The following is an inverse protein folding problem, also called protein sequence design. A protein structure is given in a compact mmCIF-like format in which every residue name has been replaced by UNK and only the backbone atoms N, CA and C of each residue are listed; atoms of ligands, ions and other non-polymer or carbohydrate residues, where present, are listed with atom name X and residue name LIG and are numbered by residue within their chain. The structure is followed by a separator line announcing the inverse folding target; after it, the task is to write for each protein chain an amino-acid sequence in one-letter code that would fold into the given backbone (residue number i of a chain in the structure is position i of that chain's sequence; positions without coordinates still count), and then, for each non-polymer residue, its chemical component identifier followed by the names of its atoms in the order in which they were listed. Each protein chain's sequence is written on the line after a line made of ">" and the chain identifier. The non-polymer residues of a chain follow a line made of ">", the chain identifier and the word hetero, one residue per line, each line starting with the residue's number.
data_IF_451826846621
#
_entry.id   IF_451826846621
#
_cell.length_a   1.000
_cell.length_b   1.000
_cell.length_c   1.000
_cell.angle_alpha   90.00
_cell.angle_beta   90.00
_cell.angle_gamma   90.00
#
_symmetry.space_group_name_H-M   'P 1'
#
loop_
_entity.id
_entity.type
_entity.pdbx_description
1 polymer ?
#
# COMPACT_ATOMS: atom_id res chain seq x y z
N UNK A 1 -15.06 -16.14 10.82
CA UNK A 1 -14.17 -15.07 9.93
C UNK A 1 -13.05 -14.61 10.18
N UNK A 2 -12.01 -14.70 9.27
CA UNK A 2 -10.80 -14.14 10.20
C UNK A 2 -11.34 -12.92 10.97
N UNK A 3 -10.34 -13.02 12.39
CA UNK A 3 -10.66 -11.67 12.95
C UNK A 3 -8.90 -11.45 13.52
N UNK A 4 -8.96 -10.28 12.90
CA UNK A 4 -7.42 -9.32 13.57
C UNK A 4 -7.30 -8.96 14.95
N UNK A 5 -6.32 -9.31 15.24
CA UNK A 5 -6.07 -8.92 16.51
C UNK A 5 -4.10 -8.10 16.70
N UNK A 6 -4.18 -7.18 17.67
CA UNK A 6 -3.04 -6.66 17.77
C UNK A 6 -2.13 -7.26 18.78
N UNK A 7 -0.56 -7.40 17.30
CA UNK A 7 0.39 -8.37 18.44
C UNK A 7 1.55 -7.45 18.36
N UNK A 8 2.73 -7.71 18.77
CA UNK A 8 3.83 -7.13 18.57
C UNK A 8 4.46 -7.78 17.47
N UNK A 9 4.01 -8.38 16.32
CA UNK A 9 4.45 -8.95 15.08
C UNK A 9 3.94 -7.97 14.32
N UNK A 10 3.26 -6.94 14.68
CA UNK A 10 2.65 -5.44 13.65
C UNK A 10 3.63 -4.56 13.98
N UNK A 11 4.35 -4.35 15.28
CA UNK A 11 5.16 -3.02 15.52
C UNK A 11 5.88 -3.19 14.48
N UNK A 12 6.43 -1.76 13.62
CA UNK A 12 7.40 -1.85 12.89
C UNK A 12 8.45 -0.50 13.74
N UNK A 13 8.56 -0.47 15.11
CA UNK A 13 9.43 0.31 15.51
C UNK A 13 9.16 2.05 14.77
N UNK A 14 8.12 2.24 14.89
CA UNK A 14 7.40 4.22 14.52
C UNK A 14 6.39 4.31 15.16
N UNK A 15 6.66 4.78 16.42
CA UNK A 15 5.10 4.51 17.13
C UNK A 15 4.00 5.95 16.76
N UNK A 16 3.91 6.15 15.87
CA UNK A 16 3.38 7.45 15.23
C UNK A 16 2.30 6.24 14.49
N UNK A 17 2.77 5.79 12.93
CA UNK A 17 2.47 4.40 12.54
C UNK A 17 1.59 3.58 12.94
N UNK A 18 2.57 3.04 14.18
CA UNK A 18 2.02 1.59 15.35
C UNK A 18 0.52 2.17 15.78
N UNK A 19 0.58 3.37 16.47
CA UNK A 19 -0.56 3.64 17.10
C UNK A 19 -1.61 4.06 15.77
N UNK A 20 -1.44 4.64 14.59
CA UNK A 20 -2.82 4.43 13.95
C UNK A 20 -2.95 2.89 13.13
N UNK A 21 -1.88 2.10 13.15
CA UNK A 21 -2.06 0.45 12.46
C UNK A 21 -3.03 -0.38 13.95
N UNK A 22 -3.03 0.29 15.14
CA UNK A 22 -3.66 -0.23 16.11
C UNK A 22 -4.98 0.22 16.21
N UNK A 23 -5.20 1.60 15.88
CA UNK A 23 -6.36 1.99 15.84
C UNK A 23 -7.69 1.49 14.58
N UNK A 24 -6.71 1.19 13.79
CA UNK A 24 -7.32 0.40 12.48
C UNK A 24 -8.14 -0.95 13.01
N UNK A 25 -6.86 -1.93 13.88
CA UNK A 25 -7.53 -3.00 14.15
C UNK A 25 -8.71 -2.89 14.94
N UNK A 26 -8.60 -2.21 16.15
CA UNK A 26 -9.75 -2.00 16.82
C UNK A 26 -11.04 -1.62 16.08
N UNK A 27 -10.86 -0.63 14.97
CA UNK A 27 -11.65 -0.27 14.21
C UNK A 27 -12.15 -1.02 13.30
N UNK A 28 -11.76 -2.22 12.78
CA UNK A 28 -12.09 -3.69 12.01
C UNK A 28 -12.75 -4.67 12.90
N UNK A 29 -12.41 -4.61 13.95
CA UNK A 29 -12.79 -5.54 15.19
C UNK A 29 -14.19 -4.97 15.53
N UNK A 30 -14.30 -3.97 15.79
CA UNK A 30 -15.66 -2.82 16.34
C UNK A 30 -16.27 -3.19 14.73
N UNK A 31 -15.91 -3.22 13.69
CA UNK A 31 -17.10 -3.87 12.78
C UNK A 31 -17.45 -5.11 12.68
N UNK A 32 -16.29 -6.19 12.77
CA UNK A 32 -16.61 -7.38 12.83
C UNK A 32 -17.89 -8.13 14.27
N UNK A 33 -18.08 -7.09 14.94
CA UNK A 33 -18.74 -7.37 16.34
C UNK A 33 -20.39 -6.35 15.75
N UNK A 34 -20.20 -5.66 14.83
CA UNK A 34 -21.25 -5.05 14.93
C UNK A 34 -22.71 -5.61 14.71
N UNK A 35 -23.92 -5.41 15.35
CA UNK A 35 -25.37 -5.64 15.16
C UNK A 35 -25.62 -5.17 13.19
N UNK A 36 -26.41 -5.37 12.78
CA UNK A 36 -26.74 -4.81 11.25
C UNK A 36 -27.08 -3.24 11.51
N UNK A 37 -27.43 -3.05 12.55
CA UNK A 37 -28.10 -1.65 13.04
C UNK A 37 -26.59 -0.60 12.81
N UNK A 38 -25.96 -1.14 13.17
CA UNK A 38 -24.49 -0.34 13.84
C UNK A 38 -23.37 -0.76 12.37
N UNK A 39 -23.36 -1.82 11.38
CA UNK A 39 -22.80 -2.27 10.54
C UNK A 39 -22.14 -1.00 9.71
N UNK A 40 -23.15 -0.28 9.65
CA UNK A 40 -22.69 0.59 8.08
C UNK A 40 -22.19 1.74 8.66
N UNK A 41 -22.61 2.54 10.27
CA UNK A 41 -22.09 3.20 10.85
C UNK A 41 -20.56 3.36 10.82
N UNK A 42 -20.53 1.91 11.75
CA UNK A 42 -18.97 1.84 12.14
C UNK A 42 -18.46 1.32 10.95
N UNK A 43 -18.68 0.89 9.94
CA UNK A 43 -17.34 0.55 8.57
C UNK A 43 -17.27 2.25 8.22
N UNK A 44 -18.26 2.97 8.21
CA UNK A 44 -18.20 4.60 7.91
C UNK A 44 -17.09 5.28 8.48
N UNK A 45 -16.69 5.14 9.61
CA UNK A 45 -15.47 5.17 10.89
C UNK A 45 -14.42 4.65 10.03
N UNK A 46 -14.25 3.18 10.03
CA UNK A 46 -13.27 2.85 9.58
C UNK A 46 -12.81 2.90 7.96
N UNK A 47 -13.40 3.50 7.31
CA UNK A 47 -12.97 3.73 5.86
C UNK A 47 -12.18 5.53 6.08
N UNK A 48 -12.90 5.97 7.13
CA UNK A 48 -12.59 7.48 7.13
C UNK A 48 -11.16 7.84 7.80
N UNK A 49 -10.92 6.55 8.69
CA UNK A 49 -10.06 6.46 9.41
C UNK A 49 -8.58 5.63 8.32
N UNK A 50 -9.30 4.55 7.40
CA UNK A 50 -8.14 4.31 6.43
C UNK A 50 -7.78 5.28 5.51
N UNK A 51 -8.75 6.31 5.41
CA UNK A 51 -8.51 7.79 4.75
C UNK A 51 -6.98 8.19 5.23
N UNK A 52 -7.62 8.85 5.93
CA UNK A 52 -6.48 9.68 6.88
C UNK A 52 -4.95 8.87 6.90
N UNK A 53 -5.06 7.28 7.24
CA UNK A 53 -4.21 6.51 7.21
C UNK A 53 -3.13 6.63 6.20
N UNK A 54 -3.81 6.00 4.91
CA UNK A 54 -3.29 5.92 3.78
C UNK A 54 -2.63 7.38 3.53
N UNK A 55 -3.71 8.51 3.49
CA UNK A 55 -3.36 9.60 2.83
C UNK A 55 -1.66 10.16 4.13
N UNK A 56 -2.03 10.06 5.35
CA UNK A 56 -0.67 10.28 5.91
C UNK A 56 0.78 9.79 5.34
N UNK A 57 0.86 8.23 5.33
CA UNK A 57 2.09 7.47 4.25
C UNK A 57 1.98 7.38 3.10
N UNK A 58 1.29 8.36 2.43
CA UNK A 58 1.47 8.74 1.06
C UNK A 58 2.03 10.29 1.01
N UNK A 59 1.75 10.79 2.02
CA UNK A 59 2.72 12.47 2.42
C UNK A 59 3.85 11.87 2.91
N UNK A 60 4.45 11.22 3.69
CA UNK A 60 5.60 10.61 4.24
C UNK A 60 6.10 10.58 3.14
N UNK A 61 5.97 9.60 2.40
CA UNK A 61 6.32 8.71 1.36
C UNK A 61 6.85 9.99 -0.57
N UNK A 62 5.83 10.81 -0.62
CA UNK A 62 6.23 11.96 -1.59
C UNK A 62 7.09 12.86 -0.77
N UNK A 63 7.14 13.10 0.42
CA UNK A 63 7.96 14.31 0.86
C UNK A 63 9.31 13.91 1.29
N UNK A 64 9.92 12.45 1.46
CA UNK A 64 11.18 11.29 1.70
C UNK A 64 11.25 11.38 0.32
N UNK A 65 10.96 11.04 -0.75
CA UNK A 65 11.37 10.18 -2.30
C UNK A 65 11.06 9.51 -2.30
N UNK A 66 10.19 8.35 -1.31
CA UNK A 66 9.95 6.96 -1.04
C UNK A 66 8.82 6.84 -2.51
N UNK A 67 9.00 7.94 -3.52
CA UNK A 67 8.02 7.79 -4.56
C UNK A 67 8.53 8.09 -5.55
N UNK A 68 8.40 6.89 -6.78
CA UNK A 68 8.12 6.75 -8.00
C UNK A 68 8.18 5.47 -8.58
N UNK A 69 7.00 5.09 -8.99
CA UNK A 69 6.47 3.34 -8.99
C UNK A 69 5.81 2.81 -8.53
N UNK A 70 5.67 3.64 -6.99
CA UNK A 70 5.27 2.54 -6.05
C UNK A 70 3.75 1.81 -5.77
N UNK A 71 4.31 0.35 -5.94
CA UNK A 71 2.63 -0.59 -5.65
C UNK A 71 2.12 -0.54 -4.68
N UNK A 72 2.78 0.92 -3.61
CA UNK A 72 2.20 1.21 -2.31
C UNK A 72 1.18 2.21 -1.98
N UNK A 73 1.14 3.26 -2.60
CA UNK A 73 0.15 3.85 -2.96
C UNK A 73 -1.11 3.76 -3.93
N UNK A 74 -0.63 3.02 -4.84
CA UNK A 74 -1.80 2.61 -5.79
C UNK A 74 -2.51 1.07 -5.01
N UNK A 75 -2.11 0.38 -4.22
CA UNK A 75 -2.46 -0.78 -3.07
C UNK A 75 -3.25 0.26 -2.35
N UNK A 76 -2.96 1.49 -1.39
CA UNK A 76 -4.32 2.31 -1.14
C UNK A 76 -5.15 2.51 -1.55
N UNK A 77 -5.11 3.19 -2.62
CA UNK A 77 -6.17 3.82 -4.07
C UNK A 77 -7.14 2.54 -4.03
N UNK A 78 -6.58 1.43 -4.36
CA UNK A 78 -7.64 0.24 -4.63
C UNK A 78 -8.17 0.00 -3.63
N UNK A 79 -7.40 -0.35 -2.33
CA UNK A 79 -8.40 -0.77 -0.86
C UNK A 79 -9.25 0.28 -0.62
N UNK A 80 -9.46 1.24 -0.73
CA UNK A 80 -10.17 2.78 -0.46
C UNK A 80 -11.26 2.67 -1.06
N UNK A 81 -10.47 2.53 -2.71
CA UNK A 81 -12.08 2.20 -3.72
C UNK A 81 -12.95 1.24 -3.58
N UNK A 82 -12.12 0.36 -3.63
CA UNK A 82 -13.26 -1.39 -2.87
C UNK A 82 -13.82 -0.86 -1.62
N UNK A 83 -13.35 0.00 -0.85
CA UNK A 83 -13.64 0.14 0.74
C UNK A 83 -15.25 1.23 0.25
N UNK A 84 -14.97 2.22 -0.71
CA UNK A 84 -16.02 2.87 -0.95
C UNK A 84 -17.31 2.54 -1.84
N UNK A 85 -17.16 1.28 -2.58
CA UNK A 85 -17.98 0.41 -3.37
C UNK A 85 -18.66 0.00 -1.81
N UNK A 86 -18.22 -0.93 -1.28
CA UNK A 86 -19.14 -1.36 -0.47
C UNK A 86 -19.86 -0.53 0.52
N UNK A 87 -19.89 0.69 0.71
CA UNK A 87 -20.33 1.45 1.23
C UNK A 87 -21.28 1.64 0.71
N UNK A 88 -21.20 2.04 -0.68
CA UNK A 88 -22.56 2.45 -1.50
C UNK A 88 -23.45 1.45 -2.29
N UNK A 89 -22.93 -0.53 -1.93
CA UNK A 89 -23.87 -1.00 -2.24
C UNK A 89 -24.34 -1.35 -0.33
N UNK A 90 -23.96 -1.20 0.60
CA UNK A 90 -24.65 -1.23 1.93
C UNK A 90 -25.61 -0.21 2.24
N UNK A 91 -25.68 1.16 1.71
CA UNK A 91 -26.70 1.88 1.06
C UNK A 91 -27.59 1.35 1.00
N UNK A 92 -27.62 0.48 -0.25
CA UNK A 92 -28.73 -0.02 -0.92
C UNK A 92 -29.65 -1.48 -0.19
N UNK A 93 -28.58 -1.90 0.78
CA UNK A 93 -29.55 -2.75 1.96
C UNK A 93 -28.13 -4.01 1.34
N UNK A 94 -28.02 -3.65 1.12
CA UNK A 94 -26.70 -5.25 1.00
C UNK A 94 -25.40 -5.36 2.11
N UNK A 95 -25.71 -5.41 3.17
CA UNK A 95 -25.34 -5.00 4.51
C UNK A 95 -23.82 -6.40 4.43
N UNK A 96 -24.19 -7.40 3.82
CA UNK A 96 -23.32 -8.98 4.11
C UNK A 96 -22.28 -9.22 3.03
N UNK A 97 -21.86 -7.66 2.35
CA UNK A 97 -20.70 -7.52 1.25
C UNK A 97 -19.79 -6.41 2.46
N UNK A 98 -19.98 -5.87 3.59
CA UNK A 98 -19.04 -5.21 4.51
C UNK A 98 -18.58 -5.96 5.51
N UNK A 99 -19.19 -7.39 5.70
CA UNK A 99 -18.83 -8.22 6.94
C UNK A 99 -17.75 -9.41 5.33
N UNK A 100 -18.27 -9.47 4.60
CA UNK A 100 -17.02 -10.39 3.86
C UNK A 100 -15.96 -9.26 3.48
N UNK A 101 -15.80 -7.84 3.31
CA UNK A 101 -14.96 -7.27 3.23
C UNK A 101 -14.06 -6.99 4.28
N UNK A 102 -14.86 -7.07 5.62
CA UNK A 102 -14.30 -6.82 7.00
C UNK A 102 -12.80 -7.99 7.21
N UNK A 103 -13.57 -8.99 6.34
CA UNK A 103 -12.50 -10.50 6.69
C UNK A 103 -11.54 -10.01 5.58
N UNK A 104 -11.82 -9.53 4.31
CA UNK A 104 -10.59 -9.50 3.06
C UNK A 104 -9.68 -8.36 4.02
N UNK A 105 -9.94 -7.54 4.77
CA UNK A 105 -9.37 -6.52 5.21
C UNK A 105 -8.17 -7.16 6.53
N UNK A 106 -8.85 -7.38 7.13
CA UNK A 106 -8.43 -8.38 8.58
C UNK A 106 -6.91 -9.52 7.84
N UNK A 107 -7.38 -10.08 6.49
CA UNK A 107 -6.45 -10.84 5.88
C UNK A 107 -5.30 -10.16 5.08
N UNK A 108 -5.51 -9.42 4.09
CA UNK A 108 -4.52 -8.34 3.90
C UNK A 108 -3.56 -7.66 4.54
N UNK A 109 -4.47 -6.56 5.70
CA UNK A 109 -3.53 -5.68 6.36
C UNK A 109 -2.16 -6.19 6.80
N UNK A 110 -2.25 -7.64 7.69
CA UNK A 110 -0.53 -8.05 8.21
C UNK A 110 -0.09 -8.10 7.06
N UNK A 111 -0.37 -8.55 5.99
CA UNK A 111 0.33 -8.55 4.90
C UNK A 111 1.43 -7.67 4.21
N UNK A 112 0.49 -6.47 4.27
CA UNK A 112 0.44 -4.85 4.10
C UNK A 112 1.50 -4.59 4.91
N UNK A 113 1.30 -4.06 6.02
CA UNK A 113 1.87 -3.92 7.05
C UNK A 113 3.19 -4.41 7.11
N UNK A 114 3.80 -5.51 7.24
CA UNK A 114 5.23 -5.86 7.31
C UNK A 114 5.91 -6.29 6.16
N UNK A 115 5.44 -6.02 4.93
CA UNK A 115 6.13 -6.06 3.81
C UNK A 115 6.36 -4.27 3.57
N UNK A 116 5.28 -3.43 3.02
CA UNK A 116 5.29 -2.02 2.14
C UNK A 116 5.63 -0.94 3.58
N UNK A 117 4.68 -1.16 4.68
CA UNK A 117 4.68 -0.32 5.49
C UNK A 117 6.19 0.04 6.13
N UNK A 118 6.40 -1.54 6.44
CA UNK A 118 7.60 -1.64 7.28
C UNK A 118 8.79 -1.16 6.73
N UNK A 119 8.94 -1.40 4.93
CA UNK A 119 9.70 -0.68 3.94
C UNK A 119 10.15 0.69 4.42
N UNK A 120 8.55 1.33 4.31
CA UNK A 120 8.45 3.13 4.56
C UNK A 120 9.03 3.26 6.07
N UNK A 121 8.87 2.64 7.07
CA UNK A 121 8.86 2.87 8.08
C UNK A 121 10.86 2.91 8.40
N UNK A 122 11.11 1.54 7.87
CA UNK A 122 12.53 1.75 8.04
C UNK A 122 12.90 3.00 7.21
N UNK A 123 12.80 3.75 6.02
CA UNK A 123 13.31 4.25 5.46
C UNK A 123 12.86 5.59 6.68
N UNK A 124 12.04 5.99 6.91
CA UNK A 124 11.80 7.11 7.93
C UNK A 124 12.37 7.28 8.95
N UNK A 125 13.22 5.81 9.46
CA UNK A 125 14.10 6.03 10.32
C UNK A 125 15.36 6.39 9.78
N UNK A 126 16.19 5.87 8.82
CA UNK A 126 16.95 6.12 8.20
C UNK A 126 17.50 7.62 7.90
N UNK A 127 16.49 8.36 7.28
CA UNK A 127 16.76 9.47 6.92
C UNK A 127 16.15 10.65 7.95
N UNK A 128 15.72 9.91 9.39
CA UNK A 128 15.86 10.51 10.70
C UNK A 128 14.73 11.56 10.66
N UNK A 129 13.68 11.17 9.57
CA UNK A 129 12.41 12.03 9.40
C UNK A 129 11.18 11.82 10.97
N UNK A 130 10.87 12.80 11.02
CA UNK A 130 10.04 12.81 12.09
C UNK A 130 8.46 13.01 11.92
N UNK A 131 7.87 12.03 12.03
CA UNK A 131 6.29 11.55 11.31
C UNK A 131 5.53 12.67 11.94
N UNK A 132 5.40 13.42 12.93
CA UNK A 132 4.66 14.64 13.56
C UNK A 132 5.25 15.86 13.26
N UNK A 133 5.98 16.43 12.88
CA UNK A 133 6.69 17.35 11.81
C UNK A 133 7.11 17.79 11.00
N UNK A 134 7.24 16.24 10.13
CA UNK A 134 7.54 16.35 8.50
C UNK A 134 9.35 16.79 8.55
N UNK A 135 9.70 16.64 9.48
CA UNK A 135 11.45 17.33 9.47
C UNK A 135 12.04 16.32 9.10
N UNK A 136 13.43 16.05 8.31
CA UNK A 136 14.08 15.28 7.74
C UNK A 136 15.16 15.77 8.62
N UNK A 137 15.84 14.97 9.64
CA UNK A 137 17.08 15.69 10.23
C UNK A 137 18.35 15.42 9.78
N UNK A 138 18.73 13.86 8.69
CA UNK A 138 19.52 13.15 8.05
C UNK A 138 19.39 13.75 6.52
N UNK A 139 19.37 14.77 5.89
CA UNK A 139 18.79 15.28 4.37
C UNK A 139 20.00 14.62 3.46
N UNK A 140 21.00 14.51 3.99
CA UNK A 140 21.63 13.82 2.92
C UNK A 140 21.85 12.68 3.23
N UNK A 141 20.87 11.79 3.86
CA UNK A 141 20.23 10.06 3.68
C UNK A 141 19.51 10.47 2.75
N UNK A 142 18.43 10.95 2.20
CA UNK A 142 17.55 11.10 1.24
C UNK A 142 18.16 10.85 0.02
N UNK A 143 17.37 10.00 -0.70
CA UNK A 143 17.71 8.88 -2.10
C UNK A 143 17.97 10.24 -2.99
N UNK A 144 19.42 10.09 -3.62
CA UNK A 144 19.47 11.25 -5.00
C UNK A 144 18.41 10.85 -6.36
N UNK A 145 18.18 9.55 -6.48
CA UNK A 145 17.26 9.56 -7.20
C UNK A 145 16.01 8.88 -7.00
N UNK A 146 14.81 8.80 -7.03
CA UNK A 146 13.89 8.14 -6.48
C UNK A 146 13.69 6.46 -6.16
N UNK A 147 12.93 6.19 -5.13
CA UNK A 147 13.37 4.44 -4.91
C UNK A 147 12.23 4.11 -5.76
N UNK A 148 12.43 2.69 -6.58
CA UNK A 148 11.50 2.00 -7.43
C UNK A 148 11.60 0.95 -7.05
N UNK A 149 10.27 0.13 -6.97
CA UNK A 149 9.89 -1.18 -6.82
C UNK A 149 9.16 -2.06 -5.72
N UNK A 150 8.44 -2.80 -5.57
CA UNK A 150 7.40 -3.07 -4.89
C UNK A 150 8.16 -4.56 -3.88
N UNK A 151 8.32 -4.08 -2.94
CA UNK A 151 9.42 -5.07 -1.56
C UNK A 151 8.53 -5.94 -1.21
N UNK A 152 7.41 -6.75 -2.41
CA UNK A 152 6.71 -7.73 -1.44
C UNK A 152 6.65 -8.83 -2.81
N UNK A 153 6.26 -10.14 -2.64
CA UNK A 153 6.40 -11.11 -3.41
C UNK A 153 4.99 -11.23 -3.78
N UNK A 154 4.36 -10.50 -4.17
CA UNK A 154 3.06 -10.97 -4.72
C UNK A 154 2.75 -10.24 -6.18
N UNK A 155 3.33 -8.97 -6.46
CA UNK A 155 3.76 -8.59 -8.11
C UNK A 155 3.99 -9.61 -9.23
N UNK A 156 3.07 -10.05 -9.33
CA UNK A 156 3.60 -11.43 -10.54
C UNK A 156 4.10 -10.44 -11.68
N UNK A 157 5.31 -11.11 -12.08
CA UNK A 157 5.87 -9.92 -13.33
C UNK A 157 5.62 -10.29 -14.73
N UNK A 158 4.58 -9.97 -14.88
CA UNK A 158 4.29 -10.10 -16.31
C UNK A 158 5.32 -9.57 -17.41
N UNK A 159 5.89 -10.30 -17.87
CA UNK A 159 7.53 -10.00 -18.47
C UNK A 159 7.06 -9.48 -19.81
N UNK A 160 7.33 -8.14 -20.14
CA UNK A 160 7.36 -7.96 -21.51
C UNK A 160 8.04 -8.27 -22.46
N UNK A 161 8.09 -9.13 -23.66
CA UNK A 161 8.58 -9.65 -24.62
C UNK A 161 9.85 -9.13 -24.84
N UNK A 162 10.58 -9.75 -25.47
CA UNK A 162 12.14 -10.06 -26.01
C UNK A 162 12.48 -8.25 -27.23
N UNK A 163 13.48 -7.88 -26.96
CA UNK A 163 14.13 -6.92 -28.08
C UNK A 163 14.01 -7.43 -29.26
N UNK A 164 13.51 -7.42 -30.36
CA UNK A 164 13.67 -7.25 -31.88
C UNK A 164 14.49 -6.47 -32.04
N UNK A 165 15.61 -6.94 -33.02
CA UNK A 165 16.53 -6.48 -33.35
C UNK A 165 16.62 -5.62 -34.58
N UNK A 166 17.04 -4.42 -35.30
CA UNK A 166 16.52 -4.52 -36.93
C UNK A 166 17.61 -4.78 -37.36
N UNK A 167 16.86 -5.68 -38.39
CA UNK A 167 17.58 -5.92 -39.43
C UNK A 167 18.03 -4.92 -40.67
N UNK A 168 19.08 -4.59 -40.88
CA UNK A 168 20.10 -3.82 -42.21
C UNK A 168 20.29 -4.65 -43.06
N UNK A 169 19.50 -4.21 -44.05
CA UNK A 169 19.91 -5.17 -45.59
C UNK A 169 20.44 -3.36 -46.09
N UNK A 170 21.40 -3.49 -46.77
CA UNK A 170 22.10 -2.49 -48.10
C UNK A 170 22.98 -3.52 -48.51
N UNK A 171 23.05 -3.46 -50.09
CA UNK A 171 23.92 -3.94 -51.00
C UNK A 171 24.79 -3.34 -51.33
N UNK A 172 26.21 -4.48 -51.85
CA UNK A 172 27.11 -4.37 -52.89
C UNK A 172 28.00 -5.61 -53.09
N UNK A 173 27.58 -5.93 -54.16
CA UNK A 173 28.47 -6.79 -54.81
C UNK A 173 29.65 -6.25 -55.76
N UNK A 174 30.74 -6.98 -56.39
CA UNK A 174 31.15 -8.37 -56.35
C UNK A 174 32.87 -8.32 -56.59
N UNK A 175 33.40 -9.77 -56.14
CA UNK A 175 34.63 -9.52 -57.03
C UNK A 175 34.97 -11.34 -57.18
N UNK A 176 35.35 -11.42 -58.32
CA UNK A 176 35.81 -12.65 -59.16
C UNK A 176 37.31 -13.67 -58.37
N UNK A 177 37.10 -15.06 -58.81
CA UNK A 177 38.74 -15.74 -58.58
C UNK A 177 37.17 -16.91 -58.91
N UNK A 178 37.76 -18.23 -59.45
CA UNK A 178 38.07 -18.35 -61.02
C UNK A 178 37.67 -18.35 -61.92
#
# INVERSE_FOLDING_TARGET
>A
MAHLEWSDALNLDLPLMDDTHREFVDLLAAVDQASDAELLPRWRTLVEHTEQHFGQEDDWMASTRFASGNCHSMQHKVVLQVMREGTARAEQGDLKVLRVMASELALWFPQHAQSMDASLALHLRRVGFDPATGVVHAPTALPEALIHGCGGATCSDSGAPGAEEPATQRDAAPALAA
#
